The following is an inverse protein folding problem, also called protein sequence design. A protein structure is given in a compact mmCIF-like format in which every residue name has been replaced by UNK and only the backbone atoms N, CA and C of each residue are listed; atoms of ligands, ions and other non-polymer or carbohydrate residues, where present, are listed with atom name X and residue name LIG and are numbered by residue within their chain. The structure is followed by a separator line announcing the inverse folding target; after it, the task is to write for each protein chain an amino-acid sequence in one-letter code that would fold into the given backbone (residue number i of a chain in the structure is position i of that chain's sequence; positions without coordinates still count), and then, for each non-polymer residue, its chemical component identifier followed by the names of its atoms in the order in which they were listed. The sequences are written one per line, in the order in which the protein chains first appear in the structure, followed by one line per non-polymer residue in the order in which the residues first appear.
data_IF_485029563348
#
_entry.id   IF_485029563348
#
_cell.length_a   1.000
_cell.length_b   1.000
_cell.length_c   1.000
_cell.angle_alpha   90.00
_cell.angle_beta   90.00
_cell.angle_gamma   90.00
#
_symmetry.space_group_name_H-M   'P 1'
#
loop_
_entity.id
_entity.type
_entity.pdbx_description
1 polymer ?
#
# COMPACT_ATOMS: atom_id res chain seq x y z
N UNK A 1 -1.23 -14.24 -92.33
CA UNK A 1 -1.28 -14.07 -90.51
C UNK A 1 0.01 -14.48 -89.82
N UNK A 2 0.71 -13.43 -89.17
CA UNK A 2 1.43 -13.58 -88.23
C UNK A 2 1.67 -12.42 -87.45
N UNK A 3 1.28 -12.85 -85.92
CA UNK A 3 0.91 -11.87 -84.99
C UNK A 3 2.69 -11.16 -84.25
N UNK A 4 3.23 -10.32 -84.42
CA UNK A 4 3.96 -10.12 -83.78
C UNK A 4 3.42 -9.28 -82.16
N UNK A 5 3.83 -10.64 -81.01
CA UNK A 5 3.44 -9.92 -80.24
C UNK A 5 4.73 -8.97 -79.09
N UNK A 6 4.63 -7.52 -79.17
CA UNK A 6 5.59 -6.56 -78.64
C UNK A 6 5.42 -7.04 -77.16
N UNK A 7 6.15 -7.25 -76.67
CA UNK A 7 6.40 -7.37 -74.78
C UNK A 7 6.88 -6.29 -74.24
N UNK A 8 5.33 -5.29 -73.73
CA UNK A 8 5.61 -4.12 -72.75
C UNK A 8 6.51 -4.31 -71.82
N UNK A 9 7.41 -4.20 -71.26
CA UNK A 9 8.38 -4.19 -69.92
C UNK A 9 7.53 -3.08 -69.27
N UNK A 10 6.93 -3.00 -68.43
CA UNK A 10 6.64 -1.68 -67.10
C UNK A 10 8.26 -1.56 -66.09
N UNK A 11 8.92 -0.59 -66.52
CA UNK A 11 9.71 -0.35 -65.64
C UNK A 11 9.14 0.34 -64.39
N UNK A 12 9.12 -0.38 -63.12
CA UNK A 12 8.93 -0.30 -61.86
C UNK A 12 9.81 0.83 -61.52
N UNK A 13 9.99 1.94 -61.68
CA UNK A 13 10.69 2.88 -60.89
C UNK A 13 9.83 2.39 -58.64
N UNK A 14 10.85 2.23 -58.44
CA UNK A 14 10.87 1.72 -56.97
C UNK A 14 11.17 3.39 -56.30
N UNK A 15 10.14 3.97 -56.25
CA UNK A 15 9.82 5.01 -55.06
C UNK A 15 10.60 4.47 -53.78
N UNK A 16 11.57 4.45 -53.77
CA UNK A 16 12.32 4.17 -52.17
C UNK A 16 11.91 5.52 -51.38
N UNK A 17 10.56 5.55 -50.94
CA UNK A 17 10.03 6.44 -49.46
C UNK A 17 10.90 6.06 -48.57
N UNK A 18 12.27 6.85 -47.98
CA UNK A 18 12.71 6.98 -46.61
C UNK A 18 11.44 7.03 -45.70
N UNK A 19 10.42 5.85 -45.04
CA UNK A 19 10.05 5.60 -44.12
C UNK A 19 10.75 5.28 -43.89
N UNK A 20 11.64 7.09 -42.80
CA UNK A 20 12.28 6.49 -41.12
C UNK A 20 11.37 5.89 -40.23
N UNK A 21 11.29 4.68 -40.33
CA UNK A 21 10.95 3.55 -39.14
C UNK A 21 11.62 4.55 -37.58
N UNK A 22 10.63 5.77 -37.33
CA UNK A 22 11.45 5.68 -35.64
C UNK A 22 10.97 4.28 -34.89
N UNK A 23 11.53 3.33 -34.36
CA UNK A 23 11.68 2.59 -33.49
C UNK A 23 11.07 3.16 -32.57
N UNK A 24 9.41 2.74 -32.40
CA UNK A 24 8.64 3.10 -30.97
C UNK A 24 10.01 2.65 -30.32
N UNK A 25 10.07 3.16 -29.32
CA UNK A 25 11.16 3.36 -28.02
C UNK A 25 10.32 1.98 -27.14
N UNK A 26 10.76 0.67 -27.29
CA UNK A 26 10.48 -0.36 -26.60
C UNK A 26 9.72 0.00 -24.97
N UNK A 27 8.66 0.38 -25.13
CA UNK A 27 7.98 0.14 -23.02
C UNK A 27 8.37 -0.98 -22.28
N UNK A 28 10.15 0.10 -21.75
CA UNK A 28 10.30 -0.71 -20.73
C UNK A 28 9.58 -1.03 -19.90
N UNK A 29 9.56 -2.52 -19.47
CA UNK A 29 8.36 -2.58 -17.91
C UNK A 29 8.55 -1.44 -16.59
N UNK A 30 7.60 -1.29 -16.74
CA UNK A 30 8.15 -0.17 -14.67
C UNK A 30 9.25 -0.68 -14.27
N UNK A 31 9.61 0.24 -13.56
CA UNK A 31 10.76 -0.43 -12.20
C UNK A 31 9.98 -0.75 -11.21
N UNK A 32 10.14 -1.63 -10.21
CA UNK A 32 9.79 -2.02 -8.90
C UNK A 32 8.97 -0.82 -8.38
N UNK A 33 9.20 0.20 -7.98
CA UNK A 33 8.81 1.25 -7.45
C UNK A 33 7.76 2.33 -8.55
N UNK A 34 8.32 2.83 -9.90
CA UNK A 34 6.98 2.87 -10.65
C UNK A 34 5.34 2.19 -10.75
N UNK A 35 6.00 0.83 -10.98
CA UNK A 35 4.51 -0.09 -10.42
C UNK A 35 4.04 0.45 -9.01
N UNK A 36 3.83 0.57 -8.21
CA UNK A 36 3.46 1.08 -7.16
C UNK A 36 3.35 1.83 -6.91
N UNK A 37 3.55 3.35 -7.58
CA UNK A 37 3.32 4.79 -7.64
C UNK A 37 2.30 4.65 -8.91
N UNK A 38 2.02 3.97 -9.73
CA UNK A 38 1.34 3.88 -10.84
C UNK A 38 -0.27 3.27 -10.25
N UNK A 39 -0.69 2.73 -9.25
CA UNK A 39 -1.16 2.65 -8.39
C UNK A 39 -1.69 2.96 -7.39
N UNK A 40 -0.89 4.22 -7.34
CA UNK A 40 -0.94 5.04 -6.23
C UNK A 40 -0.23 5.44 -5.12
N UNK A 41 0.49 4.25 -5.15
CA UNK A 41 1.25 4.69 -3.71
C UNK A 41 2.47 5.99 -3.49
N UNK A 42 2.83 5.89 -2.39
CA UNK A 42 3.84 7.50 -2.59
C UNK A 42 4.64 7.05 -1.59
N UNK A 43 5.55 8.43 -0.86
CA UNK A 43 5.97 8.01 0.20
C UNK A 43 5.41 7.93 1.57
N UNK A 44 5.91 7.60 2.63
CA UNK A 44 5.46 7.17 3.78
C UNK A 44 4.66 8.61 4.36
N UNK A 45 5.94 9.61 4.48
CA UNK A 45 6.06 10.90 5.12
C UNK A 45 4.91 11.33 4.19
N UNK A 46 4.33 11.18 3.19
CA UNK A 46 3.43 11.93 2.46
C UNK A 46 1.85 11.70 2.78
N UNK A 47 1.88 10.30 2.31
CA UNK A 47 0.49 9.38 3.15
C UNK A 47 0.08 9.87 4.26
N UNK A 48 1.08 9.43 5.15
CA UNK A 48 1.08 10.29 6.35
C UNK A 48 0.53 11.85 6.35
N UNK A 49 1.03 12.36 5.71
CA UNK A 49 0.84 13.93 6.09
C UNK A 49 -0.70 14.21 5.49
N UNK A 50 -0.99 13.70 4.54
CA UNK A 50 -2.38 13.37 3.96
C UNK A 50 -3.56 13.10 4.70
N UNK A 51 -3.06 11.67 5.19
CA UNK A 51 -4.42 11.68 6.58
C UNK A 51 -4.45 12.25 7.63
N UNK A 52 -3.07 12.95 8.00
CA UNK A 52 -2.85 13.86 9.55
C UNK A 52 -3.72 15.55 8.55
N UNK A 53 -3.72 15.46 7.54
CA UNK A 53 -4.69 17.22 7.32
C UNK A 53 -5.96 16.42 7.09
N UNK A 54 -6.41 15.37 6.36
CA UNK A 54 -7.93 14.88 6.17
C UNK A 54 -8.28 15.06 7.76
N UNK A 55 -8.18 14.10 8.51
CA UNK A 55 -8.55 14.00 10.11
C UNK A 55 -8.02 14.83 11.35
N UNK A 56 -6.87 15.90 10.17
CA UNK A 56 -6.97 17.07 11.66
C UNK A 56 -6.06 16.24 13.00
N UNK A 57 -5.70 15.17 12.98
CA UNK A 57 -5.06 14.41 13.92
C UNK A 57 -3.75 13.89 13.83
N UNK A 58 -3.04 13.57 14.64
CA UNK A 58 -1.51 13.15 14.54
C UNK A 58 -1.81 11.72 14.22
N UNK A 59 -0.66 11.18 13.51
CA UNK A 59 -0.02 9.31 13.68
C UNK A 59 0.99 9.72 14.08
N UNK A 60 0.72 8.60 15.51
CA UNK A 60 2.33 7.51 15.21
C UNK A 60 2.40 6.09 14.80
N UNK A 61 3.72 6.05 14.21
CA UNK A 61 3.94 4.94 13.23
C UNK A 61 4.59 3.70 14.33
N UNK A 62 4.27 2.18 14.68
CA UNK A 62 5.37 1.62 15.09
C UNK A 62 6.71 2.19 15.54
N UNK A 63 7.56 2.40 16.78
CA UNK A 63 8.76 2.29 16.40
C UNK A 63 9.95 1.58 16.28
N UNK A 64 9.34 0.50 16.10
CA UNK A 64 9.84 -0.79 15.23
C UNK A 64 9.00 -1.38 13.98
N UNK A 65 9.90 -2.39 13.75
CA UNK A 65 9.28 -3.02 12.24
C UNK A 65 9.82 -4.19 12.27
N UNK A 66 8.92 -5.44 12.13
CA UNK A 66 9.46 -7.12 12.18
C UNK A 66 10.72 -7.33 11.80
N UNK A 67 11.62 -7.91 12.49
CA UNK A 67 12.72 -8.36 12.40
C UNK A 67 12.98 -9.13 10.57
N UNK A 68 12.72 -8.76 10.11
CA UNK A 68 12.83 -9.28 8.74
C UNK A 68 13.27 -8.15 7.31
N UNK A 69 13.98 -8.76 6.72
CA UNK A 69 14.47 -7.55 5.20
C UNK A 69 13.63 -6.97 4.76
N UNK A 70 13.04 -5.85 4.35
CA UNK A 70 12.61 -4.65 3.30
C UNK A 70 13.64 -4.16 3.02
N UNK A 71 13.32 -4.10 1.58
CA UNK A 71 13.79 -3.02 0.29
C UNK A 71 13.61 -1.81 0.19
N UNK A 72 11.97 -1.70 0.34
CA UNK A 72 11.45 -0.46 0.37
C UNK A 72 10.15 -0.01 0.94
N UNK A 73 9.69 1.00 1.28
CA UNK A 73 8.91 1.34 2.21
C UNK A 73 7.53 2.19 1.41
N UNK A 74 6.53 2.09 1.30
CA UNK A 74 5.41 2.47 0.55
C UNK A 74 3.95 3.18 1.53
N UNK A 75 3.59 4.42 1.28
CA UNK A 75 2.37 4.58 2.15
C UNK A 75 1.13 5.10 0.82
N UNK A 76 0.00 5.12 0.93
CA UNK A 76 -1.06 5.62 0.06
C UNK A 76 -2.37 5.91 1.11
N UNK A 77 -3.09 7.08 1.20
CA UNK A 77 -3.95 7.44 1.69
C UNK A 77 -4.89 7.29 0.65
N UNK A 78 -5.99 6.53 0.85
CA UNK A 78 -7.25 6.30 0.27
C UNK A 78 -8.34 7.22 0.87
N UNK A 79 -9.31 8.03 -0.05
CA UNK A 79 -10.74 8.64 1.13
C UNK A 79 -11.81 7.89 0.55
N UNK A 80 -12.88 7.95 0.94
CA UNK A 80 -14.17 7.34 0.11
C UNK A 80 -14.97 8.43 -0.08
N UNK A 81 -14.69 8.99 -1.15
CA UNK A 81 -15.70 10.03 -0.96
C UNK A 81 -17.21 10.00 -1.23
N UNK A 82 -17.37 8.79 -1.20
CA UNK A 82 -19.09 8.14 -1.17
C UNK A 82 -19.53 8.15 0.33
N UNK A 83 -19.23 7.70 1.09
CA UNK A 83 -19.31 7.33 2.96
C UNK A 83 -18.68 7.83 3.74
N UNK A 84 -17.38 8.17 3.15
CA UNK A 84 -16.61 8.81 4.16
C UNK A 84 -15.97 7.85 5.30
N UNK A 85 -16.02 6.17 5.34
CA UNK A 85 -16.26 5.46 6.29
C UNK A 85 -15.11 4.50 5.58
N UNK A 86 -14.58 4.37 4.66
CA UNK A 86 -13.30 3.44 4.40
C UNK A 86 -12.16 4.21 4.32
N UNK A 87 -12.33 5.34 4.55
CA UNK A 87 -10.97 5.80 4.16
C UNK A 87 -9.64 5.50 5.26
N UNK A 88 -8.77 5.18 4.82
CA UNK A 88 -7.62 4.39 5.43
C UNK A 88 -5.85 4.91 5.12
N UNK A 89 -5.40 4.79 5.88
CA UNK A 89 -3.97 5.07 5.81
C UNK A 89 -3.44 3.60 5.56
N UNK A 90 -2.99 3.34 4.12
CA UNK A 90 -2.01 2.22 4.24
C UNK A 90 -0.69 2.07 3.78
N UNK A 91 0.53 1.47 4.81
CA UNK A 91 1.75 1.46 4.76
C UNK A 91 2.25 -0.04 4.36
N UNK A 92 2.67 -0.15 3.59
CA UNK A 92 3.76 -1.57 3.30
C UNK A 92 5.13 -1.30 2.97
N UNK A 93 5.79 -1.99 3.43
CA UNK A 93 7.09 -2.65 3.50
C UNK A 93 7.45 -3.48 2.87
N UNK A 94 7.64 -3.97 1.69
CA UNK A 94 8.14 -5.24 0.84
C UNK A 94 9.66 -5.33 0.51
N UNK A 95 9.98 -6.39 0.24
CA UNK A 95 11.16 -6.64 -0.26
C UNK A 95 11.31 -6.88 -1.77
N UNK A 96 11.95 -6.32 -2.98
CA UNK A 96 12.09 -6.70 -3.96
C UNK A 96 12.54 -8.19 -4.59
N UNK A 97 13.42 -8.54 -4.01
CA UNK A 97 13.83 -10.06 -4.18
C UNK A 97 13.43 -11.09 -2.98
N UNK A 98 12.94 -11.13 -1.89
CA UNK A 98 11.90 -11.79 -1.40
C UNK A 98 10.57 -12.02 -1.27
N UNK A 99 9.46 -11.69 -2.16
CA UNK A 99 8.34 -11.46 -2.52
C UNK A 99 7.32 -11.94 -0.95
N UNK A 100 7.68 -12.88 -0.47
CA UNK A 100 7.18 -13.55 0.32
C UNK A 100 7.47 -12.31 1.96
N UNK A 101 8.28 -11.50 1.88
CA UNK A 101 8.47 -10.44 3.22
C UNK A 101 7.79 -9.20 2.64
N UNK A 102 6.60 -9.12 3.14
CA UNK A 102 6.00 -8.25 3.27
C UNK A 102 4.88 -8.15 4.62
N UNK A 103 5.51 -6.66 5.33
CA UNK A 103 4.83 -5.99 6.04
C UNK A 103 4.15 -4.74 6.24
N UNK A 104 2.39 -4.95 6.83
CA UNK A 104 2.17 -3.69 6.22
C UNK A 104 1.26 -3.24 7.10
N UNK A 105 0.54 -2.21 7.53
CA UNK A 105 0.01 -1.20 8.61
C UNK A 105 -1.37 -0.51 8.15
N UNK A 106 -2.61 -0.81 8.28
CA UNK A 106 -3.80 0.02 7.67
C UNK A 106 -4.05 0.19 9.21
N UNK A 107 -4.02 2.10 9.25
CA UNK A 107 -4.68 3.13 9.84
C UNK A 107 -6.39 3.40 9.16
N UNK A 108 -6.93 3.38 10.39
CA UNK A 108 -8.08 4.88 10.58
C UNK A 108 -8.76 5.29 11.58
N UNK A 109 -9.26 5.86 11.45
CA UNK A 109 -9.68 7.10 12.97
C UNK A 109 -10.89 5.65 13.47
N UNK A 110 -10.64 5.53 15.15
CA UNK A 110 -11.51 4.28 15.49
C UNK A 110 -13.57 4.73 15.57
N UNK A 111 -13.67 6.09 14.88
CA UNK A 111 -15.15 5.98 14.82
C UNK A 111 -15.41 5.25 13.01
N UNK A 112 -14.40 4.88 12.29
CA UNK A 112 -14.54 4.09 11.54
C UNK A 112 -14.18 2.47 11.45
N UNK A 113 -13.87 2.57 12.18
CA UNK A 113 -12.94 0.98 12.93
C UNK A 113 -13.83 -0.16 12.44
N UNK A 114 -13.40 -1.30 12.00
CA UNK A 114 -13.66 -2.98 11.76
C UNK A 114 -13.64 -3.47 12.84
N UNK A 115 -14.72 -4.58 13.09
CA UNK A 115 -14.55 -5.27 14.16
C UNK A 115 -14.19 -6.57 13.34
N UNK A 116 -13.38 -7.39 14.16
CA UNK A 116 -12.36 -8.73 13.82
C UNK A 116 -12.55 -9.43 14.86
N UNK A 117 -12.93 -10.66 15.13
CA UNK A 117 -13.32 -12.11 15.22
C UNK A 117 -11.77 -12.42 15.68
N UNK A 118 -11.14 -13.63 16.66
CA UNK A 118 -10.04 -13.61 16.48
C UNK A 118 -9.30 -14.33 17.85
N UNK A 119 -8.10 -14.43 18.62
CA UNK A 119 -7.70 -14.59 20.08
C UNK A 119 -7.28 -12.74 20.93
N UNK A 120 -7.78 -12.75 21.70
CA UNK A 120 -7.38 -11.51 22.39
C UNK A 120 -5.87 -11.66 23.45
N UNK A 121 -5.12 -10.48 23.26
CA UNK A 121 -3.97 -9.92 24.03
C UNK A 121 -4.18 -9.22 24.93
N UNK A 122 -3.40 -8.89 25.86
CA UNK A 122 -3.87 -8.17 26.77
C UNK A 122 -2.24 -7.32 26.16
N UNK A 123 -2.32 -5.56 25.99
CA UNK A 123 -1.11 -4.87 25.53
C UNK A 123 -0.58 -4.24 27.00
N UNK A 124 0.55 -3.81 26.72
CA UNK A 124 1.33 -3.22 28.20
C UNK A 124 0.65 -1.92 28.80
N UNK A 125 0.71 -0.88 27.59
CA UNK A 125 -0.30 0.25 27.67
C UNK A 125 -2.37 -0.01 28.34
N UNK A 126 -2.25 -1.18 28.89
CA UNK A 126 -3.46 -1.33 29.05
C UNK A 126 -4.95 -1.67 28.27
N UNK A 127 -4.01 -1.59 27.39
CA UNK A 127 -5.40 -1.65 25.85
C UNK A 127 -5.36 -3.71 25.68
N UNK A 128 -6.00 -3.39 24.70
CA UNK A 128 -6.56 -4.92 23.92
C UNK A 128 -6.19 -5.24 22.56
N UNK A 129 -5.50 -6.21 21.79
CA UNK A 129 -5.40 -6.50 20.53
C UNK A 129 -6.29 -8.05 20.26
N UNK A 130 -6.42 -8.11 19.06
CA UNK A 130 -7.13 -9.19 18.11
C UNK A 130 -5.82 -9.56 17.78
N UNK A 131 -5.67 -11.43 17.63
CA UNK A 131 -4.76 -11.52 16.57
C UNK A 131 -5.89 -12.56 15.62
N UNK A 132 -5.85 -12.49 14.20
CA UNK A 132 -6.57 -13.29 13.61
C UNK A 132 -5.65 -13.62 12.35
N UNK A 133 -6.06 -15.14 11.89
CA UNK A 133 -5.14 -15.09 10.32
C UNK A 133 -6.08 -15.02 8.94
N UNK A 134 -5.67 -14.42 8.00
CA UNK A 134 -6.89 -14.29 7.15
C UNK A 134 -6.16 -14.46 6.06
N UNK A 135 -6.43 -15.02 4.67
CA UNK A 135 -5.67 -15.95 3.48
C UNK A 135 -3.91 -15.88 3.82
N UNK A 136 -3.26 -15.12 2.99
CA UNK A 136 -2.00 -15.66 3.14
C UNK A 136 -1.04 -14.63 4.77
N UNK A 137 -1.49 -14.20 5.66
CA UNK A 137 -1.26 -13.29 6.40
C UNK A 137 -2.09 -13.37 7.92
N UNK A 138 -0.78 -13.40 8.47
CA UNK A 138 -1.41 -13.36 10.14
C UNK A 138 -1.52 -11.45 10.45
N UNK A 139 -2.79 -11.63 11.48
CA UNK A 139 -2.92 -10.13 11.66
C UNK A 139 -3.10 -9.67 12.93
N UNK A 140 -2.63 -8.59 13.54
CA UNK A 140 -3.23 -8.36 14.80
C UNK A 140 -3.69 -6.91 14.67
N UNK A 141 -5.09 -6.23 15.53
CA UNK A 141 -5.64 -5.40 15.31
C UNK A 141 -5.60 -4.70 16.57
N UNK A 142 -5.09 -3.40 16.87
CA UNK A 142 -5.96 -2.79 17.96
C UNK A 142 -5.84 -1.51 18.01
N UNK A 143 -6.30 -0.69 18.86
CA UNK A 143 -6.76 0.82 19.14
C UNK A 143 -5.73 1.66 19.66
N UNK A 144 -5.09 2.88 19.48
CA UNK A 144 -4.26 4.14 20.30
C UNK A 144 -4.78 4.92 19.78
N UNK A 145 -4.85 5.85 20.39
CA UNK A 145 -4.42 7.40 20.37
C UNK A 145 -5.69 7.88 19.73
N UNK A 146 -6.99 7.16 19.23
CA UNK A 146 -8.32 7.23 18.75
C UNK A 146 -7.74 6.91 17.06
N UNK A 147 -6.51 5.89 16.88
CA UNK A 147 -6.66 5.20 15.19
C UNK A 147 -6.98 3.91 16.32
N UNK A 148 -7.52 3.07 15.07
CA UNK A 148 -7.38 1.92 14.98
C UNK A 148 -6.49 1.22 14.11
N UNK A 149 -4.93 0.35 14.40
CA UNK A 149 -4.54 -0.21 13.47
C UNK A 149 -4.35 -1.71 13.27
N UNK A 150 -4.20 -2.15 12.09
CA UNK A 150 -4.69 -3.44 11.66
C UNK A 150 -3.43 -3.74 11.08
N UNK A 151 -1.82 -4.45 12.00
CA UNK A 151 -0.57 -4.98 11.57
C UNK A 151 -1.03 -6.63 11.07
N UNK A 152 -0.38 -6.52 9.42
CA UNK A 152 -0.51 -7.70 8.77
C UNK A 152 1.34 -8.38 8.44
N UNK A 153 1.85 -9.38 8.53
CA UNK A 153 2.80 -9.96 8.27
C UNK A 153 2.54 -11.27 7.27
N UNK A 154 3.18 -11.14 6.35
CA UNK A 154 3.06 -12.57 5.40
C UNK A 154 3.38 -13.86 6.08
N UNK A 155 2.46 -14.95 5.90
CA UNK A 155 2.40 -16.66 6.83
C UNK A 155 4.07 -16.98 6.89
N UNK A 156 4.69 -16.79 5.66
CA UNK A 156 5.75 -17.67 5.03
C UNK A 156 6.86 -17.08 5.82
N UNK A 157 6.34 -15.98 6.84
CA UNK A 157 8.20 -15.84 7.05
C UNK A 157 8.61 -16.64 8.73
N UNK A 158 9.29 -17.29 7.82
CA UNK A 158 9.29 -18.86 8.75
C UNK A 158 10.18 -19.21 10.11
N UNK A 159 10.07 -18.10 10.85
CA UNK A 159 11.02 -18.35 12.32
C UNK A 159 10.64 -17.18 13.39
N UNK A 160 9.60 -16.78 13.44
CA UNK A 160 9.00 -15.81 14.44
C UNK A 160 7.81 -16.14 14.74
N UNK A 161 7.82 -16.00 16.02
CA UNK A 161 6.38 -16.17 17.20
C UNK A 161 5.70 -14.85 16.69
N UNK A 162 4.60 -14.79 15.82
CA UNK A 162 4.19 -13.96 15.00
C UNK A 162 3.24 -13.03 16.08
N UNK A 163 2.71 -13.48 16.67
CA UNK A 163 1.28 -13.10 17.73
C UNK A 163 1.94 -12.12 18.63
N UNK A 164 3.33 -12.79 19.22
CA UNK A 164 3.89 -11.85 20.25
C UNK A 164 4.93 -10.84 19.65
N UNK A 165 5.35 -10.95 18.36
CA UNK A 165 6.11 -10.01 17.70
C UNK A 165 5.18 -8.84 17.09
N UNK A 166 3.99 -9.20 16.40
CA UNK A 166 3.00 -7.92 16.35
C UNK A 166 2.53 -7.25 17.98
N UNK A 167 2.18 -7.86 18.65
CA UNK A 167 2.17 -7.33 20.15
C UNK A 167 2.67 -6.24 20.92
N UNK A 168 4.30 -6.50 20.30
CA UNK A 168 5.19 -5.98 20.95
C UNK A 168 5.31 -4.44 20.02
N UNK A 169 5.14 -5.17 18.58
CA UNK A 169 4.87 -3.66 17.38
C UNK A 169 3.89 -2.84 17.70
N UNK A 170 2.72 -3.39 18.85
CA UNK A 170 1.60 -2.59 18.64
C UNK A 170 1.79 -1.35 20.11
N UNK A 171 3.09 -2.06 21.30
CA UNK A 171 2.92 -1.46 22.31
C UNK A 171 3.75 -0.91 22.10
N UNK A 172 5.19 -0.46 21.01
CA UNK A 172 5.70 0.29 20.57
C UNK A 172 5.57 1.58 20.03
N UNK A 173 4.17 1.78 19.67
CA UNK A 173 3.27 2.50 19.11
C UNK A 173 3.02 4.22 20.11
N UNK A 174 3.87 4.87 20.22
CA UNK A 174 4.01 6.24 21.26
C UNK A 174 2.21 6.63 21.59
N UNK A 175 2.15 6.90 22.61
CA UNK A 175 1.37 7.94 23.33
C UNK A 175 0.88 9.32 22.74
N UNK A 176 -0.41 9.29 22.15
CA UNK A 176 0.49 11.18 21.73
C UNK A 176 -0.23 11.91 23.05
N UNK A 177 -0.06 13.52 23.47
CA UNK A 177 -0.32 13.98 24.40
C UNK A 177 -0.98 14.54 24.04
N UNK A 178 -2.36 15.21 24.79
CA UNK A 178 -2.90 16.40 24.45
C UNK A 178 -4.16 16.75 23.29
N UNK A 179 -4.44 17.61 22.45
CA UNK A 179 -5.74 17.77 21.44
C UNK A 179 -4.96 17.19 20.48
N UNK A 180 -4.17 16.37 20.13
CA UNK A 180 -3.36 16.24 18.75
C UNK A 180 -4.03 14.42 18.66
N UNK A 181 -4.37 14.27 19.70
CA UNK A 181 -5.24 12.50 19.39
C UNK A 181 -6.15 12.48 18.33
N UNK A 182 -6.49 11.27 17.69
CA UNK A 182 -7.80 11.47 16.34
C UNK A 182 -8.90 11.31 17.28
N UNK A 183 -9.39 12.44 17.65
CA UNK A 183 -10.76 12.57 18.61
C UNK A 183 -11.76 13.13 17.09
N UNK A 184 -13.17 11.83 18.15
CA UNK A 184 -14.13 11.90 17.27
C UNK A 184 -14.83 13.91 17.14
N UNK A 185 -14.72 13.85 16.31
CA UNK A 185 -15.77 15.42 15.23
C UNK A 185 -16.62 14.77 15.73
N UNK A 186 -17.46 15.07 16.45
CA UNK A 186 -19.16 14.78 16.51
C UNK A 186 -19.54 15.33 15.53
N UNK A 187 -20.13 14.47 13.90
CA UNK A 187 -21.07 15.66 13.28
C UNK A 187 -22.11 16.08 14.01
N UNK A 188 -21.75 17.23 14.72
CA UNK A 188 -23.32 18.12 14.99
C UNK A 188 -24.36 18.50 13.63
N UNK A 189 -25.42 17.94 13.61
CA UNK A 189 -26.09 18.22 12.42
C UNK A 189 -26.21 19.34 11.78
N UNK A 190 -25.59 19.64 10.66
CA UNK A 190 -26.32 20.74 10.29
C UNK A 190 -27.07 20.45 8.48
#
# INVERSE_FOLDING_TARGET
MTKKLYLFIPVIVMFLSNIGLHAAEQDLPPSFEEGYEEVGYKSVEVAVKEFEAHFECKVELPEMVPPISFTHQFGSFFEDKRHRMNDNLSIRFVNKDHRKNIFKIDIRPVHNKITFDGKEYALQYGGKGIYFEFHDFHFYVFDKNGLQYLLGIHQEVSDIDTPDMLARLADSVKEIQGENACTIYSVENS
#
